data_IF_868768526916
#
_entry.id   IF_868768526916
#
_cell.length_a   1.000
_cell.length_b   1.000
_cell.length_c   1.000
_cell.angle_alpha   90.00
_cell.angle_beta   90.00
_cell.angle_gamma   90.00
#
_symmetry.space_group_name_H-M   'P 1'
#
loop_
_entity.id
_entity.type
_entity.pdbx_description
1 polymer ?
#
# COMPACT_ATOMS: atom_id res chain seq x y z
N UNK A 1 37.40 -43.82 -82.90
CA UNK A 1 36.55 -42.67 -83.09
C UNK A 1 36.12 -42.13 -82.00
N UNK A 2 36.52 -40.95 -81.51
CA UNK A 2 36.07 -40.34 -79.90
C UNK A 2 35.03 -39.98 -79.73
N UNK A 3 35.08 -40.02 -78.18
CA UNK A 3 34.35 -39.63 -77.61
C UNK A 3 33.33 -37.95 -77.41
N UNK A 4 32.07 -38.28 -77.19
CA UNK A 4 31.22 -37.17 -76.17
C UNK A 4 29.91 -36.98 -75.93
N UNK A 5 30.06 -36.13 -74.62
CA UNK A 5 29.16 -36.26 -73.38
C UNK A 5 27.99 -35.11 -73.76
N UNK A 6 26.98 -34.99 -73.15
CA UNK A 6 26.38 -34.21 -72.25
C UNK A 6 24.88 -34.52 -72.19
N UNK A 7 24.75 -35.22 -71.31
CA UNK A 7 24.02 -34.24 -69.74
C UNK A 7 22.67 -33.06 -70.12
N UNK A 8 21.60 -33.24 -69.53
CA UNK A 8 20.71 -32.51 -69.12
C UNK A 8 18.96 -33.26 -68.76
N UNK A 9 18.34 -33.14 -67.97
CA UNK A 9 16.83 -32.97 -67.86
C UNK A 9 16.45 -34.14 -67.79
N UNK A 10 16.57 -34.64 -65.98
CA UNK A 10 15.34 -33.89 -64.90
C UNK A 10 14.05 -34.37 -64.69
N UNK A 11 13.13 -35.37 -63.71
CA UNK A 11 12.14 -35.34 -63.54
C UNK A 11 11.23 -36.60 -64.28
N UNK A 12 11.28 -37.28 -62.82
CA UNK A 12 10.31 -38.03 -62.63
C UNK A 12 10.64 -39.33 -61.22
N UNK A 13 11.10 -38.24 -60.18
CA UNK A 13 9.85 -38.03 -58.77
C UNK A 13 9.25 -39.65 -58.72
N UNK A 14 9.78 -40.55 -58.22
CA UNK A 14 9.36 -41.69 -57.43
C UNK A 14 8.46 -41.03 -56.66
N UNK A 15 7.07 -41.20 -57.27
CA UNK A 15 5.83 -40.83 -56.19
C UNK A 15 5.48 -42.86 -56.12
N UNK A 16 5.39 -42.84 -54.49
CA UNK A 16 4.67 -44.31 -53.83
C UNK A 16 5.89 -44.83 -53.51
N UNK A 17 6.21 -45.27 -52.01
CA UNK A 17 5.21 -45.10 -50.69
C UNK A 17 6.05 -45.42 -49.77
N UNK A 18 6.26 -44.55 -49.16
CA UNK A 18 7.07 -44.45 -47.78
C UNK A 18 5.82 -43.71 -46.87
N UNK A 19 5.04 -43.93 -46.64
CA UNK A 19 4.25 -43.85 -45.29
C UNK A 19 4.57 -44.86 -44.63
N UNK A 20 5.68 -44.64 -43.45
CA UNK A 20 5.33 -43.53 -42.46
C UNK A 20 6.30 -43.29 -42.05
N UNK A 21 7.24 -42.04 -41.92
CA UNK A 21 8.04 -41.75 -40.62
C UNK A 21 6.88 -40.85 -39.81
N UNK A 22 6.81 -41.67 -38.58
CA UNK A 22 5.81 -41.07 -37.75
C UNK A 22 6.55 -39.74 -37.30
N UNK A 23 5.73 -38.73 -37.41
CA UNK A 23 6.33 -37.27 -37.10
C UNK A 23 6.09 -37.38 -35.41
N UNK A 24 6.80 -37.59 -34.94
CA UNK A 24 7.06 -36.91 -33.26
C UNK A 24 7.49 -35.76 -33.12
N UNK A 25 6.03 -35.42 -32.66
CA UNK A 25 6.12 -33.69 -32.72
C UNK A 25 6.64 -33.67 -31.87
N UNK A 26 7.73 -32.97 -31.84
CA UNK A 26 8.69 -31.76 -30.17
C UNK A 26 7.95 -30.72 -30.09
N UNK A 27 6.73 -31.14 -28.87
CA UNK A 27 6.82 -30.19 -28.52
C UNK A 27 7.76 -29.71 -27.38
N UNK A 28 7.85 -28.47 -28.32
CA UNK A 28 9.72 -27.81 -27.61
C UNK A 28 8.61 -26.97 -26.23
N UNK A 29 8.73 -27.41 -25.27
CA UNK A 29 8.24 -26.85 -24.13
C UNK A 29 9.30 -25.34 -23.41
N UNK A 30 8.16 -24.73 -23.84
CA UNK A 30 9.34 -22.95 -23.41
C UNK A 30 9.39 -23.07 -22.32
N UNK A 31 11.02 -22.71 -21.87
CA UNK A 31 11.14 -22.78 -20.19
C UNK A 31 10.41 -21.07 -20.01
N UNK A 32 9.58 -21.05 -19.14
CA UNK A 32 8.88 -19.79 -18.62
C UNK A 32 9.92 -19.89 -17.65
N UNK A 33 10.62 -18.87 -17.32
CA UNK A 33 11.29 -18.15 -16.36
C UNK A 33 10.52 -17.46 -15.54
N UNK A 34 9.83 -17.78 -14.49
CA UNK A 34 8.99 -16.91 -13.34
C UNK A 34 9.72 -15.88 -13.64
N UNK A 35 9.17 -14.23 -13.98
CA UNK A 35 9.35 -12.68 -13.90
C UNK A 35 9.22 -12.70 -11.97
N UNK A 36 10.31 -13.29 -11.89
CA UNK A 36 11.08 -12.29 -10.31
C UNK A 36 10.80 -11.60 -10.37
N UNK A 37 9.70 -10.64 -10.40
CA UNK A 37 10.72 -8.97 -10.18
C UNK A 37 10.94 -8.82 -8.90
N UNK A 38 12.33 -9.10 -9.05
CA UNK A 38 13.19 -8.52 -8.23
C UNK A 38 13.27 -7.22 -7.81
N UNK A 39 12.29 -6.56 -7.05
CA UNK A 39 12.40 -5.13 -7.11
C UNK A 39 14.34 -5.22 -5.88
N UNK A 40 14.46 -4.50 -6.74
CA UNK A 40 15.89 -3.87 -6.64
C UNK A 40 16.24 -3.20 -5.03
N UNK A 41 17.05 -3.92 -4.49
CA UNK A 41 16.73 -3.62 -2.92
C UNK A 41 16.95 -2.20 -2.56
N UNK A 42 15.81 -1.33 -2.51
CA UNK A 42 15.88 -0.19 -2.01
C UNK A 42 16.46 0.15 -1.34
N UNK A 43 17.63 0.75 -1.77
CA UNK A 43 18.48 0.99 -0.54
C UNK A 43 18.25 2.63 0.47
N UNK A 44 17.03 3.16 0.33
CA UNK A 44 16.60 4.15 0.52
C UNK A 44 15.10 3.89 1.87
N UNK A 45 14.43 4.99 2.71
CA UNK A 45 13.28 5.11 3.28
C UNK A 45 12.65 4.84 2.82
N UNK A 46 11.50 3.80 2.62
CA UNK A 46 10.29 4.19 2.12
C UNK A 46 8.68 5.18 2.34
N UNK A 47 8.71 6.05 1.41
CA UNK A 47 7.83 6.95 1.58
C UNK A 47 6.32 5.84 2.13
N UNK A 48 6.05 6.27 3.45
CA UNK A 48 4.80 6.25 3.99
C UNK A 48 3.52 6.47 3.30
N UNK A 49 3.33 7.46 2.88
CA UNK A 49 2.30 7.77 1.89
C UNK A 49 1.93 7.82 0.81
N UNK A 50 2.78 6.42 0.08
CA UNK A 50 2.27 6.04 -1.29
C UNK A 50 3.33 4.64 -1.15
N UNK A 51 3.90 4.45 -0.75
CA UNK A 51 4.10 2.86 -0.50
C UNK A 51 3.21 1.72 -0.22
N UNK A 52 3.24 0.89 -1.40
CA UNK A 52 2.30 -0.32 -1.31
C UNK A 52 2.62 -1.43 -0.20
N UNK A 53 1.88 -2.72 -0.22
CA UNK A 53 1.80 -3.50 1.03
C UNK A 53 2.94 -4.59 0.60
N UNK A 54 3.43 -4.50 -0.64
CA UNK A 54 4.44 -5.44 -0.70
C UNK A 54 5.66 -5.00 -0.75
N UNK A 55 5.68 -3.59 -1.34
CA UNK A 55 7.49 -2.74 -0.48
C UNK A 55 7.19 -2.82 0.63
N UNK A 56 6.31 -2.53 1.54
CA UNK A 56 6.12 -2.35 3.31
C UNK A 56 7.09 -3.76 3.54
N UNK A 57 6.80 -4.75 2.87
CA UNK A 57 6.70 -6.30 3.24
C UNK A 57 8.49 -6.80 2.83
N UNK A 58 8.38 -6.09 1.75
CA UNK A 58 10.18 -6.04 1.22
C UNK A 58 10.96 -5.45 1.86
N UNK A 59 10.61 -4.87 2.78
CA UNK A 59 11.36 -3.67 3.63
C UNK A 59 11.20 -4.36 4.62
N UNK A 60 10.86 -5.82 4.91
CA UNK A 60 11.02 -6.32 6.34
C UNK A 60 9.91 -5.57 7.41
N UNK A 61 8.99 -4.74 7.27
CA UNK A 61 8.02 -4.48 7.66
C UNK A 61 6.78 -4.93 8.27
N UNK A 62 6.23 -5.50 9.21
CA UNK A 62 5.41 -7.11 9.80
C UNK A 62 4.54 -6.40 8.95
N UNK A 63 3.35 -7.35 8.48
CA UNK A 63 1.64 -6.94 8.16
C UNK A 63 0.82 -6.24 8.83
N UNK A 64 1.39 -6.37 10.23
CA UNK A 64 0.10 -5.89 11.18
C UNK A 64 0.28 -4.26 11.62
N UNK A 65 1.52 -3.86 10.72
CA UNK A 65 1.94 -2.61 10.82
C UNK A 65 1.73 -1.95 9.73
N UNK A 66 1.98 -2.29 8.89
CA UNK A 66 1.60 -2.34 7.21
C UNK A 66 -0.07 -2.15 6.85
N UNK A 67 -0.73 -3.26 7.52
CA UNK A 67 -2.12 -2.91 7.52
C UNK A 67 -2.94 -1.77 8.20
N UNK A 68 -2.12 -1.48 9.23
CA UNK A 68 -2.63 0.10 10.09
C UNK A 68 -2.02 0.83 9.49
N UNK A 69 -1.12 1.06 8.84
CA UNK A 69 -0.65 1.95 8.20
C UNK A 69 -1.62 2.31 7.12
N UNK A 70 -1.86 1.39 6.36
CA UNK A 70 -3.02 1.43 5.07
C UNK A 70 -4.12 1.80 5.48
N UNK A 71 -4.26 1.41 6.69
CA UNK A 71 -6.11 1.83 6.76
C UNK A 71 -6.00 3.55 7.57
N UNK A 72 -4.68 3.63 8.65
CA UNK A 72 -4.81 5.02 8.58
C UNK A 72 -4.70 5.97 7.37
N UNK A 73 -4.42 5.86 6.52
CA UNK A 73 -3.90 6.32 4.67
C UNK A 73 -5.55 6.21 4.74
N UNK A 74 -6.41 5.31 4.81
CA UNK A 74 -7.61 4.98 3.92
C UNK A 74 -8.80 6.51 4.96
N UNK A 75 -8.52 6.46 6.16
CA UNK A 75 -9.58 7.21 6.64
C UNK A 75 -9.32 8.70 7.43
N UNK A 76 -7.38 9.14 7.39
CA UNK A 76 -6.69 10.06 7.59
C UNK A 76 -6.51 11.02 6.38
N UNK A 77 -6.10 10.08 5.40
CA UNK A 77 -5.34 11.08 4.39
C UNK A 77 -3.84 10.57 4.82
N UNK A 78 -3.26 11.07 4.47
CA UNK A 78 -1.69 11.45 4.51
C UNK A 78 -0.96 11.73 5.55
N UNK A 79 0.07 10.69 6.19
CA UNK A 79 0.74 11.22 7.52
C UNK A 79 1.13 12.86 7.02
N UNK A 80 1.29 13.68 8.14
CA UNK A 80 2.20 14.90 8.21
C UNK A 80 3.34 14.68 8.67
N UNK A 81 3.44 13.62 9.79
CA UNK A 81 4.95 13.51 10.54
C UNK A 81 5.08 11.80 10.57
N UNK A 82 6.30 11.73 10.65
CA UNK A 82 6.42 10.16 10.83
C UNK A 82 6.07 9.65 11.94
N UNK A 83 5.91 10.61 12.95
CA UNK A 83 5.66 10.49 14.54
C UNK A 83 4.02 9.88 14.66
N UNK A 84 3.28 10.21 13.67
CA UNK A 84 1.83 9.95 14.17
C UNK A 84 1.36 8.42 13.69
N UNK A 85 2.36 7.49 13.49
CA UNK A 85 2.62 6.39 13.00
C UNK A 85 2.37 5.62 14.63
N UNK A 86 2.71 6.62 15.60
CA UNK A 86 2.45 5.80 16.96
C UNK A 86 1.10 5.70 17.59
N UNK A 87 -0.14 6.45 16.50
CA UNK A 87 -1.33 6.38 16.82
C UNK A 87 -1.73 5.24 16.18
N UNK A 88 -0.76 4.20 15.62
CA UNK A 88 -1.65 2.70 15.37
C UNK A 88 -0.96 2.09 16.70
N UNK A 89 -2.02 0.77 16.38
CA UNK A 89 -1.98 0.14 17.51
C UNK A 89 -1.31 -0.86 17.23
N UNK A 90 -0.45 -0.83 18.52
CA UNK A 90 1.04 -1.75 18.61
C UNK A 90 2.80 -0.78 18.07
N UNK A 91 2.34 0.22 17.80
CA UNK A 91 3.79 0.68 17.79
C UNK A 91 3.65 2.06 18.79
N UNK A 92 4.18 1.62 19.89
CA UNK A 92 5.09 2.15 20.68
C UNK A 92 6.45 2.78 20.27
N UNK A 93 7.22 3.17 21.01
CA UNK A 93 8.58 4.41 21.07
C UNK A 93 9.63 2.89 20.56
N UNK A 94 9.78 2.07 21.03
CA UNK A 94 10.65 1.26 20.41
C UNK A 94 10.27 0.65 19.30
N UNK A 95 9.12 0.28 18.85
CA UNK A 95 8.47 -0.14 17.46
C UNK A 95 8.56 1.30 16.47
N UNK A 96 8.18 2.75 16.88
CA UNK A 96 8.14 3.60 16.15
C UNK A 96 10.25 3.74 15.69
N UNK A 97 10.90 3.89 16.96
CA UNK A 97 12.04 3.69 16.51
C UNK A 97 12.54 2.79 15.51
N UNK A 98 12.41 1.77 15.63
CA UNK A 98 12.35 0.19 14.10
C UNK A 98 12.24 1.00 12.92
N UNK A 99 10.84 1.24 12.89
CA UNK A 99 10.15 1.68 11.53
C UNK A 99 10.45 3.07 11.02
N UNK A 100 10.96 3.95 12.01
CA UNK A 100 11.36 5.07 11.47
C UNK A 100 12.69 5.15 10.83
N UNK A 101 13.83 4.12 10.90
CA UNK A 101 14.52 3.89 10.07
C UNK A 101 15.06 3.73 8.76
N UNK A 102 13.14 2.68 8.46
CA UNK A 102 13.02 2.32 7.27
C UNK A 102 12.10 3.39 6.71
N UNK A 103 11.13 3.91 7.10
CA UNK A 103 9.97 5.06 6.43
C UNK A 103 10.57 6.44 6.58
N UNK A 104 10.30 6.95 5.39
CA UNK A 104 9.56 8.69 6.04
C UNK A 104 8.54 9.16 5.17
N UNK A 105 8.21 10.59 5.27
CA UNK A 105 7.11 11.26 5.36
C UNK A 105 7.66 12.10 3.78
N UNK A 106 7.98 11.54 2.94
CA UNK A 106 8.75 12.25 1.40
C UNK A 106 7.04 13.09 0.59
N UNK A 107 6.19 12.54 0.29
CA UNK A 107 5.15 13.35 -0.29
C UNK A 107 3.96 14.08 0.63
N UNK A 108 3.37 14.96 0.63
CA UNK A 108 2.29 15.53 0.99
C UNK A 108 1.35 15.38 0.43
N UNK A 109 -0.04 15.00 0.75
CA UNK A 109 -1.04 15.06 0.44
C UNK A 109 -2.08 15.77 1.38
N UNK A 110 -3.63 16.10 0.84
CA UNK A 110 -4.45 16.49 1.88
C UNK A 110 -5.27 15.67 2.39
N UNK A 111 -5.29 15.59 3.90
CA UNK A 111 -6.11 15.03 5.03
C UNK A 111 -7.72 15.50 5.01
N UNK A 112 -8.39 14.05 5.09
CA UNK A 112 -10.01 14.11 5.63
C UNK A 112 -10.42 14.88 6.32
N UNK A 113 -11.52 15.61 6.74
CA UNK A 113 -12.25 16.13 7.67
C UNK A 113 -12.43 15.33 8.41
N UNK A 114 -12.59 14.97 9.75
CA UNK A 114 -12.57 14.92 10.79
C UNK A 114 -14.20 15.10 10.95
N UNK A 115 -15.30 14.55 11.27
CA UNK A 115 -16.47 14.60 11.80
C UNK A 115 -16.84 14.28 13.35
N UNK A 116 -16.46 14.95 14.14
CA UNK A 116 -16.02 15.08 15.52
C UNK A 116 -17.57 13.95 16.09
N UNK A 117 -18.35 14.32 15.28
CA UNK A 117 -19.86 14.07 16.16
C UNK A 117 -20.30 12.05 15.43
N UNK A 118 -19.62 11.68 14.34
CA UNK A 118 -19.31 10.76 13.83
C UNK A 118 -18.09 9.83 14.03
N UNK A 119 -16.94 10.29 14.57
CA UNK A 119 -16.05 9.85 14.26
C UNK A 119 -16.01 8.49 16.01
N UNK A 120 -15.26 7.35 15.87
CA UNK A 120 -15.49 6.42 17.26
C UNK A 120 -14.06 6.55 17.41
N UNK A 121 -13.97 5.98 18.35
CA UNK A 121 -12.65 6.02 19.38
C UNK A 121 -11.46 5.65 18.55
N UNK A 122 -11.42 4.25 17.54
CA UNK A 122 -10.56 4.23 16.86
C UNK A 122 -9.86 5.65 15.92
N UNK A 123 -10.70 6.02 15.18
CA UNK A 123 -10.82 7.17 14.17
C UNK A 123 -10.03 8.24 14.98
N UNK A 124 -10.74 8.86 15.97
CA UNK A 124 -10.08 9.76 16.88
C UNK A 124 -8.94 9.49 17.49
N UNK A 125 -8.40 8.01 17.50
CA UNK A 125 -7.12 7.55 17.99
C UNK A 125 -6.23 8.04 16.72
N UNK A 126 -6.35 7.99 15.78
CA UNK A 126 -5.64 7.98 14.02
C UNK A 126 -5.58 9.42 14.29
N UNK A 127 -6.45 10.56 14.69
CA UNK A 127 -6.12 11.61 14.17
C UNK A 127 -5.16 11.79 16.02
N UNK A 128 -4.97 11.38 16.41
CA UNK A 128 -3.83 11.77 17.79
C UNK A 128 -4.87 11.94 19.12
N UNK A 129 -5.84 11.83 19.04
CA UNK A 129 -6.80 11.87 20.72
C UNK A 129 -5.99 10.75 21.72
N UNK A 130 -6.13 11.31 22.33
CA UNK A 130 -5.40 10.83 23.66
C UNK A 130 -6.65 9.71 24.45
N UNK A 131 -6.02 8.74 25.00
CA UNK A 131 -7.45 8.22 26.02
C UNK A 131 -8.45 8.77 26.34
N UNK A 132 -7.73 9.85 27.36
CA UNK A 132 -8.64 10.53 28.37
C UNK A 132 -9.60 11.51 27.04
N UNK A 133 -8.71 12.14 26.37
CA UNK A 133 -10.02 12.97 25.26
C UNK A 133 -10.71 11.97 24.59
N UNK A 134 -10.59 10.78 24.37
CA UNK A 134 -11.37 10.15 23.50
C UNK A 134 -12.65 10.07 24.54
N UNK A 135 -12.42 9.50 26.12
CA UNK A 135 -13.24 9.27 27.01
C UNK A 135 -14.21 10.52 27.24
N UNK A 136 -13.68 11.56 26.91
CA UNK A 136 -13.96 13.16 27.01
C UNK A 136 -15.16 13.19 26.19
N UNK A 137 -14.89 13.09 25.01
CA UNK A 137 -16.07 12.90 23.98
C UNK A 137 -16.71 12.02 23.95
N UNK A 138 -16.97 10.55 24.65
CA UNK A 138 -17.68 10.09 24.17
C UNK A 138 -19.02 10.00 25.58
N UNK A 139 -17.98 10.42 26.99
CA UNK A 139 -18.91 10.90 27.55
C UNK A 139 -19.90 12.23 27.26
N UNK A 140 -19.66 12.96 27.05
CA UNK A 140 -20.26 14.02 26.59
C UNK A 140 -21.39 13.74 25.07
N UNK A 141 -20.84 13.19 24.25
CA UNK A 141 -21.72 13.05 23.25
C UNK A 141 -23.13 12.18 24.03
N UNK A 142 -22.78 11.45 25.22
CA UNK A 142 -23.66 10.09 25.64
C UNK A 142 -25.07 11.01 26.71
N UNK A 143 -24.28 12.48 27.49
CA UNK A 143 -24.98 12.76 27.84
C UNK A 143 -25.81 14.29 27.61
N UNK A 144 -24.86 14.84 26.72
CA UNK A 144 -25.49 16.34 26.32
C UNK A 144 -25.98 15.73 24.44
N UNK A 145 -25.88 14.26 24.12
CA UNK A 145 -26.10 14.53 22.98
C UNK A 145 -25.09 14.74 21.65
N UNK A 146 -24.53 15.72 21.24
CA UNK A 146 -23.72 16.39 20.14
C UNK A 146 -22.93 17.34 20.63
N UNK A 147 -21.73 17.50 20.24
CA UNK A 147 -20.63 18.48 20.44
C UNK A 147 -21.15 19.52 19.51
N UNK A 148 -22.07 20.91 19.05
CA UNK A 148 -22.62 21.85 18.65
C UNK A 148 -21.29 22.75 17.99
N UNK A 149 -20.37 22.87 18.14
CA UNK A 149 -19.22 23.95 18.01
C UNK A 149 -18.23 23.75 18.29
N UNK A 150 -17.05 24.41 17.81
CA UNK A 150 -15.46 25.09 18.57
C UNK A 150 -15.01 25.28 19.97
N UNK A 151 -16.27 25.92 20.13
CA UNK A 151 -15.66 26.46 21.66
C UNK A 151 -15.82 25.14 22.63
N UNK A 152 -17.32 24.61 22.26
CA UNK A 152 -17.54 23.25 23.27
C UNK A 152 -16.30 22.55 22.81
N UNK A 153 -15.75 21.90 21.52
CA UNK A 153 -15.05 21.00 21.14
C UNK A 153 -13.63 21.25 21.82
N UNK A 154 -13.57 22.50 22.12
CA UNK A 154 -11.96 22.93 22.28
C UNK A 154 -11.88 23.06 23.82
N UNK A 155 -12.81 23.25 24.41
CA UNK A 155 -12.91 23.09 26.16
C UNK A 155 -12.59 21.35 26.31
N UNK A 156 -13.52 20.60 25.31
CA UNK A 156 -13.27 18.87 25.40
C UNK A 156 -11.94 18.84 25.81
N UNK A 157 -11.04 19.39 24.64
CA UNK A 157 -9.83 18.62 24.30
C UNK A 157 -8.50 19.70 24.78
N UNK A 158 -9.12 20.46 25.16
CA UNK A 158 -7.64 21.82 25.42
C UNK A 158 -7.90 22.29 24.47
N UNK A 159 -7.01 23.44 24.68
CA UNK A 159 -6.42 24.57 23.71
C UNK A 159 -5.51 23.67 22.43
N UNK A 160 -4.80 23.67 23.14
CA UNK A 160 -3.44 23.11 22.25
C UNK A 160 -3.94 21.95 21.29
N UNK A 161 -4.21 20.78 21.57
CA UNK A 161 -5.03 19.91 20.72
C UNK A 161 -5.89 20.62 19.43
N UNK A 162 -6.93 21.17 20.01
CA UNK A 162 -7.84 22.39 19.17
C UNK A 162 -7.05 22.82 18.03
N UNK A 163 -6.55 23.81 18.28
CA UNK A 163 -5.50 24.50 17.48
C UNK A 163 -4.45 24.04 16.31
N UNK A 164 -4.40 22.45 16.86
CA UNK A 164 -3.39 21.74 15.97
C UNK A 164 -4.13 21.09 14.41
N UNK A 165 -5.80 20.90 14.94
CA UNK A 165 -6.37 20.13 14.24
C UNK A 165 -7.71 20.80 13.31
N UNK A 166 -7.73 22.08 13.94
CA UNK A 166 -9.26 23.04 13.98
C UNK A 166 -9.81 22.76 12.52
N UNK A 167 -8.51 22.93 11.47
CA UNK A 167 -9.02 23.04 10.30
C UNK A 167 -9.53 21.64 9.57
N UNK A 168 -9.72 20.81 9.78
CA UNK A 168 -10.13 19.04 9.98
C UNK A 168 -11.54 19.27 10.16
N UNK A 169 -11.62 19.70 11.25
CA UNK A 169 -12.84 19.34 12.33
C UNK A 169 -14.29 19.93 11.71
N UNK A 170 -15.58 18.83 11.82
CA UNK A 170 -16.58 19.25 11.15
C UNK A 170 -17.47 18.24 11.95
N UNK A 171 -18.29 19.52 12.50
CA UNK A 171 -19.50 19.43 13.42
C UNK A 171 -20.84 18.76 12.70
N UNK A 172 -21.14 18.63 11.67
CA UNK A 172 -22.81 17.85 10.77
C UNK A 172 -21.35 17.71 9.46
N UNK A 173 -22.26 16.66 9.13
CA UNK A 173 -22.29 16.15 7.82
C UNK A 173 -23.49 16.78 7.03
#
# INVERSE_FOLDING_TARGET
MKYRVWTSILLLFFSFFCLTESSFSENEVKIIMSQGNMKEKQTGKLDINVADKGEFLAAGIASRYTDGILEYRALVGSFETLEEIKNIKGIGEATYHKLAKKLEVATKKSRNPLYINQADAKLLKYYGFSKKEIKEIERYREKIGRIENNIVLRKIIGKKHYEKYKDLFRYSK
#
